data_IF_791921634399
#
_entry.id   IF_791921634399
#
_cell.length_a   1.000
_cell.length_b   1.000
_cell.length_c   1.000
_cell.angle_alpha   90.00
_cell.angle_beta   90.00
_cell.angle_gamma   90.00
#
_symmetry.space_group_name_H-M   'P 1'
#
loop_
_entity.id
_entity.type
_entity.pdbx_description
1 polymer ?
#
# COMPACT_ATOMS: atom_id res chain seq x y z
N UNK A 1 -44.00 -18.34 -19.75
CA UNK A 1 -43.08 -18.27 -18.24
C UNK A 1 -43.90 -18.32 -17.43
N UNK A 2 -43.78 -19.18 -16.04
CA UNK A 2 -44.77 -18.99 -14.72
C UNK A 2 -44.34 -18.00 -14.05
N UNK A 3 -45.04 -16.96 -13.56
CA UNK A 3 -44.99 -16.07 -12.52
C UNK A 3 -44.68 -16.42 -10.86
N UNK A 4 -45.50 -17.78 -10.71
CA UNK A 4 -45.76 -17.85 -9.54
C UNK A 4 -44.72 -18.65 -8.68
N UNK A 5 -43.61 -18.79 -8.87
CA UNK A 5 -42.14 -18.65 -8.32
C UNK A 5 -41.50 -17.45 -7.94
N UNK A 6 -41.84 -16.47 -8.62
CA UNK A 6 -41.32 -14.83 -8.16
C UNK A 6 -42.10 -14.56 -6.97
N UNK A 7 -43.80 -14.83 -6.97
CA UNK A 7 -44.46 -14.54 -5.96
C UNK A 7 -44.18 -15.22 -4.49
N UNK A 8 -43.97 -16.82 -4.74
CA UNK A 8 -43.64 -17.27 -3.64
C UNK A 8 -42.24 -16.83 -2.91
N UNK A 9 -41.06 -16.32 -3.54
CA UNK A 9 -40.14 -15.81 -3.22
C UNK A 9 -40.31 -14.36 -2.62
N UNK A 10 -41.21 -13.57 -3.01
CA UNK A 10 -41.48 -12.55 -2.51
C UNK A 10 -42.49 -12.28 -1.08
N UNK A 11 -43.29 -13.47 -1.11
CA UNK A 11 -44.18 -14.18 0.24
C UNK A 11 -43.53 -14.18 1.04
N UNK A 12 -42.08 -15.07 0.75
CA UNK A 12 -41.10 -15.56 1.55
C UNK A 12 -40.37 -14.44 2.44
N UNK A 13 -40.53 -13.21 1.65
CA UNK A 13 -39.45 -11.98 2.05
C UNK A 13 -37.98 -12.64 1.68
N UNK A 14 -37.88 -13.43 0.64
CA UNK A 14 -36.69 -13.73 -0.22
C UNK A 14 -36.06 -13.07 -1.66
N UNK A 15 -36.61 -12.51 -1.92
CA UNK A 15 -36.43 -12.19 -3.26
C UNK A 15 -35.64 -10.58 -2.83
N UNK A 16 -35.86 -10.04 -1.53
CA UNK A 16 -34.70 -8.67 -1.17
C UNK A 16 -33.69 -9.10 -1.17
N UNK A 17 -33.36 -9.94 -0.63
CA UNK A 17 -32.49 -11.08 0.06
C UNK A 17 -31.55 -11.37 -1.59
N UNK A 18 -32.22 -11.82 -2.51
CA UNK A 18 -31.26 -12.72 -3.27
C UNK A 18 -30.90 -11.35 -3.80
N UNK A 19 -31.70 -10.61 -4.35
CA UNK A 19 -31.66 -9.46 -5.04
C UNK A 19 -30.54 -8.56 -4.78
N UNK A 20 -30.19 -8.53 -2.91
CA UNK A 20 -29.30 -8.22 -2.42
C UNK A 20 -27.94 -8.56 -2.60
N UNK A 21 -27.64 -10.12 -2.28
CA UNK A 21 -26.63 -10.75 -2.66
C UNK A 21 -26.61 -10.72 -4.06
N UNK A 22 -27.26 -11.01 -5.24
CA UNK A 22 -26.87 -10.84 -6.69
C UNK A 22 -26.05 -9.22 -6.90
N UNK A 23 -26.56 -8.14 -6.14
CA UNK A 23 -25.53 -7.17 -5.92
C UNK A 23 -23.97 -6.83 -5.88
N UNK A 24 -23.82 -7.87 -5.21
CA UNK A 24 -22.51 -8.47 -4.56
C UNK A 24 -21.66 -8.76 -5.25
N UNK A 25 -22.17 -9.60 -6.23
CA UNK A 25 -21.24 -10.25 -7.36
C UNK A 25 -20.65 -9.97 -8.14
N UNK A 26 -21.42 -8.79 -8.52
CA UNK A 26 -20.74 -8.09 -10.36
C UNK A 26 -18.87 -7.52 -9.98
N UNK A 27 -19.18 -6.11 -8.65
CA UNK A 27 -18.21 -5.69 -8.09
C UNK A 27 -16.86 -6.85 -7.38
N UNK A 28 -17.51 -8.08 -6.73
CA UNK A 28 -16.64 -8.81 -6.48
C UNK A 28 -16.26 -9.88 -7.29
N UNK A 29 -16.86 -10.41 -9.05
CA UNK A 29 -16.08 -10.85 -9.97
C UNK A 29 -15.52 -9.96 -10.74
N UNK A 30 -15.49 -8.74 -10.96
CA UNK A 30 -14.96 -7.90 -11.70
C UNK A 30 -13.29 -8.00 -10.97
N UNK A 31 -13.47 -7.40 -9.66
CA UNK A 31 -12.01 -6.72 -8.88
C UNK A 31 -11.37 -8.26 -9.08
N UNK A 32 -11.39 -9.41 -8.58
CA UNK A 32 -11.02 -11.19 -8.84
C UNK A 32 -10.40 -11.48 -10.11
N UNK A 33 -11.30 -10.98 -11.27
CA UNK A 33 -10.83 -10.98 -13.02
C UNK A 33 -9.92 -9.69 -13.16
N UNK A 34 -9.48 -8.64 -12.75
CA UNK A 34 -8.57 -7.63 -12.24
C UNK A 34 -7.20 -8.39 -12.07
N UNK A 35 -7.77 -8.74 -10.99
CA UNK A 35 -6.27 -9.11 -10.42
C UNK A 35 -5.47 -10.68 -10.98
N UNK A 36 -6.54 -11.91 -11.07
CA UNK A 36 -5.85 -12.53 -11.54
C UNK A 36 -5.50 -12.24 -13.17
N UNK A 37 -6.32 -11.65 -13.89
CA UNK A 37 -5.79 -11.10 -15.67
C UNK A 37 -4.69 -10.17 -15.30
N UNK A 38 -4.01 -9.49 -14.40
CA UNK A 38 -2.59 -9.08 -14.17
C UNK A 38 -2.08 -10.29 -13.45
N UNK A 39 -2.07 -11.20 -12.86
CA UNK A 39 -1.34 -12.22 -11.91
C UNK A 39 -0.87 -12.97 -12.90
N UNK A 40 -1.61 -13.59 -13.98
CA UNK A 40 -1.08 -14.48 -15.46
C UNK A 40 -0.43 -13.62 -16.57
N UNK A 41 -0.96 -12.43 -15.85
CA UNK A 41 0.24 -11.50 -17.50
C UNK A 41 -0.39 -11.46 -18.66
N UNK A 42 -1.83 -11.34 -18.49
CA UNK A 42 -2.87 -11.29 -19.86
C UNK A 42 -3.00 -9.51 -19.60
N UNK A 43 -2.53 -8.69 -18.88
CA UNK A 43 -1.90 -7.00 -18.84
C UNK A 43 -0.95 -7.15 -19.76
N UNK A 44 -0.30 -7.32 -19.63
CA UNK A 44 0.90 -7.41 -20.50
C UNK A 44 1.05 -8.04 -21.97
N UNK A 45 0.46 -9.07 -22.38
CA UNK A 45 0.27 -9.72 -23.47
C UNK A 45 -0.62 -8.67 -23.76
N UNK A 46 -1.84 -8.04 -23.72
CA UNK A 46 -2.68 -7.31 -24.32
C UNK A 46 -2.74 -5.72 -23.66
N UNK A 47 -1.57 -5.31 -23.39
CA UNK A 47 -1.35 -4.02 -23.31
C UNK A 47 -0.36 -3.39 -24.86
N UNK A 48 -1.80 -3.21 -25.93
CA UNK A 48 -0.95 -3.17 -26.79
C UNK A 48 -2.05 -2.92 -28.26
N UNK A 49 -1.58 -3.59 -29.36
CA UNK A 49 -2.66 -4.11 -30.13
C UNK A 49 -3.42 -5.39 -29.89
N UNK A 50 -4.86 -5.85 -30.24
CA UNK A 50 -5.56 -6.94 -29.85
C UNK A 50 -5.02 -8.37 -30.14
N UNK A 51 -4.76 -9.17 -29.83
CA UNK A 51 -4.27 -10.43 -29.69
C UNK A 51 -5.32 -11.62 -29.79
N UNK A 52 -4.94 -12.49 -31.26
CA UNK A 52 -5.97 -13.69 -31.05
C UNK A 52 -5.88 -14.28 -30.37
N UNK A 53 -6.81 -15.31 -30.27
CA UNK A 53 -7.41 -16.41 -29.70
C UNK A 53 -6.12 -17.51 -29.68
N UNK A 54 -5.70 -17.63 -30.61
CA UNK A 54 -5.12 -18.88 -30.73
C UNK A 54 -3.24 -18.29 -29.99
N UNK A 55 -3.00 -16.98 -30.21
CA UNK A 55 -1.82 -16.72 -29.73
C UNK A 55 -1.63 -16.98 -28.08
N UNK A 56 -2.98 -16.21 -27.67
CA UNK A 56 -3.69 -16.66 -26.05
C UNK A 56 -3.49 -17.74 -25.56
N UNK A 57 -3.56 -18.87 -26.32
CA UNK A 57 -4.09 -20.57 -26.49
C UNK A 57 -2.61 -20.93 -26.21
N UNK A 58 -1.84 -20.81 -26.90
CA UNK A 58 -0.42 -21.05 -27.12
C UNK A 58 0.55 -20.90 -25.80
N UNK A 59 0.16 -19.54 -25.20
CA UNK A 59 0.91 -19.28 -23.94
C UNK A 59 0.44 -19.67 -22.74
N UNK A 60 -1.57 -20.31 -22.68
CA UNK A 60 -2.16 -20.31 -21.70
C UNK A 60 -2.09 -21.87 -21.27
N UNK A 61 -2.50 -22.77 -22.98
CA UNK A 61 -3.16 -23.86 -23.23
C UNK A 61 -2.01 -25.56 -23.15
N UNK A 62 -2.13 -26.30 -22.32
CA UNK A 62 -1.51 -27.44 -23.09
C UNK A 62 -2.26 -28.06 -23.41
N UNK A 63 -3.87 -28.56 -23.58
CA UNK A 63 -4.52 -29.45 -24.48
C UNK A 63 -5.80 -28.88 -24.87
N UNK A 64 -6.53 -29.37 -25.13
CA UNK A 64 -7.77 -28.66 -26.02
C UNK A 64 -8.87 -28.25 -24.75
N UNK A 65 -9.12 -29.03 -23.70
CA UNK A 65 -10.02 -28.54 -22.64
C UNK A 65 -9.36 -27.86 -22.10
N UNK A 66 -7.50 -27.37 -21.73
CA UNK A 66 -7.56 -25.74 -21.10
C UNK A 66 -8.04 -24.88 -22.30
N UNK A 67 -7.96 -25.04 -23.84
CA UNK A 67 -8.15 -24.41 -24.87
C UNK A 67 -9.97 -23.69 -24.08
N UNK A 68 -10.80 -24.36 -24.30
CA UNK A 68 -12.55 -23.96 -24.00
C UNK A 68 -12.21 -23.83 -22.68
N UNK A 69 -11.75 -23.72 -21.87
CA UNK A 69 -11.88 -23.18 -20.62
C UNK A 69 -11.14 -21.67 -20.31
N UNK A 70 -9.87 -21.30 -21.34
CA UNK A 70 -9.38 -20.33 -21.45
C UNK A 70 -10.52 -19.24 -22.65
N UNK A 71 -11.16 -19.87 -22.94
CA UNK A 71 -12.27 -19.27 -24.13
C UNK A 71 -13.33 -18.53 -22.97
N UNK A 72 -13.59 -19.74 -22.20
CA UNK A 72 -14.78 -19.33 -21.04
C UNK A 72 -14.13 -17.94 -20.46
N UNK A 73 -13.06 -18.23 -20.07
CA UNK A 73 -12.33 -17.01 -19.10
C UNK A 73 -12.57 -15.76 -19.89
N UNK A 74 -11.64 -15.75 -21.10
CA UNK A 74 -11.81 -14.55 -21.51
C UNK A 74 -13.01 -14.15 -22.22
N UNK A 75 -14.37 -14.69 -22.42
CA UNK A 75 -15.64 -14.25 -22.41
C UNK A 75 -16.06 -13.80 -21.28
N UNK A 76 -15.69 -14.47 -19.97
CA UNK A 76 -16.32 -13.73 -18.76
C UNK A 76 -15.53 -12.27 -18.78
N UNK A 77 -14.11 -11.79 -18.90
CA UNK A 77 -13.46 -11.01 -19.13
C UNK A 77 -14.53 -9.89 -19.87
N UNK A 78 -15.07 -10.12 -21.23
CA UNK A 78 -15.85 -9.38 -22.52
C UNK A 78 -16.91 -9.40 -21.32
N UNK A 79 -17.39 -10.09 -20.83
CA UNK A 79 -19.00 -10.04 -20.41
C UNK A 79 -18.20 -8.97 -18.77
N UNK A 80 -17.85 -8.63 -18.30
CA UNK A 80 -17.21 -7.54 -16.93
C UNK A 80 -16.87 -6.48 -17.61
N UNK A 81 -17.04 -6.23 -19.22
CA UNK A 81 -16.43 -5.44 -19.40
C UNK A 81 -14.97 -4.47 -19.39
N UNK A 82 -14.24 -5.62 -18.83
CA UNK A 82 -12.51 -5.66 -18.77
C UNK A 82 -11.71 -5.93 -19.94
N UNK A 83 -12.40 -6.38 -20.87
CA UNK A 83 -12.09 -7.24 -22.11
C UNK A 83 -12.86 -6.85 -23.50
N UNK A 84 -12.37 -6.71 -24.40
CA UNK A 84 -13.54 -6.32 -25.63
C UNK A 84 -12.59 -7.52 -26.75
N UNK A 85 -13.55 -8.70 -27.56
CA UNK A 85 -13.46 -8.99 -28.98
C UNK A 85 -13.84 -8.38 -30.00
N UNK A 86 -12.72 -8.42 -30.46
CA UNK A 86 -13.62 -7.53 -32.15
C UNK A 86 -12.58 -8.34 -33.17
N UNK A 87 -12.76 -7.47 -34.20
CA UNK A 87 -12.22 -8.62 -35.61
C UNK A 87 -10.89 -8.85 -35.58
N UNK A 88 -9.47 -8.51 -34.83
CA UNK A 88 -8.34 -8.68 -34.85
C UNK A 88 -8.31 -9.43 -33.58
N UNK A 89 -9.28 -9.97 -32.56
CA UNK A 89 -8.58 -10.89 -31.31
C UNK A 89 -9.52 -9.88 -30.09
N UNK A 90 -9.01 -10.29 -29.32
CA UNK A 90 -9.17 -9.72 -27.77
C UNK A 90 -8.22 -8.48 -27.08
N UNK A 91 -9.12 -7.73 -26.64
CA UNK A 91 -8.33 -6.23 -26.23
C UNK A 91 -8.68 -5.77 -24.87
N UNK A 92 -8.08 -5.10 -24.50
CA UNK A 92 -8.28 -4.59 -23.21
C UNK A 92 -9.15 -3.51 -22.99
N UNK A 93 -9.85 -3.21 -22.25
CA UNK A 93 -11.55 -2.31 -22.66
C UNK A 93 -11.26 -1.62 -21.29
N UNK A 94 -11.74 -0.42 -21.04
CA UNK A 94 -12.36 0.27 -20.09
C UNK A 94 -11.49 0.86 -18.76
N UNK A 95 -11.63 0.51 -17.94
CA UNK A 95 -10.93 0.43 -16.04
C UNK A 95 -9.50 -0.42 -16.75
N UNK A 96 -9.57 -1.60 -17.31
CA UNK A 96 -8.67 -2.53 -17.64
C UNK A 96 -7.18 -2.28 -18.15
N UNK A 97 -7.82 -1.45 -19.71
CA UNK A 97 -7.31 -0.73 -20.34
C UNK A 97 -6.56 1.02 -19.92
N UNK A 98 -7.20 1.20 -18.65
CA UNK A 98 -6.15 2.44 -17.77
C UNK A 98 -5.10 1.75 -16.72
N UNK A 99 -5.77 0.68 -16.29
CA UNK A 99 -4.92 -0.14 -15.75
C UNK A 99 -3.71 -0.72 -15.85
N UNK A 100 -3.39 -0.88 -17.22
CA UNK A 100 -2.11 -1.05 -18.04
C UNK A 100 -1.31 -0.12 -18.08
N UNK A 101 -1.64 1.01 -18.05
CA UNK A 101 -0.96 1.83 -18.15
C UNK A 101 -0.03 2.00 -17.15
N UNK A 102 1.45 2.33 -16.79
CA UNK A 102 2.47 2.57 -16.17
C UNK A 102 2.24 3.19 -14.95
N UNK A 103 1.48 4.72 -15.09
CA UNK A 103 1.33 5.44 -14.20
C UNK A 103 0.38 5.06 -13.15
N UNK A 104 -0.24 4.04 -13.75
CA UNK A 104 -1.97 3.49 -12.58
C UNK A 104 -1.18 2.01 -12.06
N UNK A 105 -0.03 1.87 -12.49
CA UNK A 105 0.50 0.39 -11.36
C UNK A 105 0.01 0.48 -10.20
N UNK A 106 0.32 1.21 -9.58
CA UNK A 106 -0.25 1.31 -8.22
C UNK A 106 -2.16 1.10 -7.93
N UNK A 107 -2.81 1.77 -8.84
CA UNK A 107 -4.26 1.22 -8.52
C UNK A 107 -4.47 -0.37 -8.66
N UNK A 108 -3.44 -1.13 -9.85
CA UNK A 108 -3.57 -1.86 -10.19
C UNK A 108 -3.29 -3.07 -9.06
N UNK A 109 -2.10 -2.89 -8.52
CA UNK A 109 -1.61 -3.34 -7.23
C UNK A 109 -2.32 -3.29 -6.16
N UNK A 110 -3.11 -2.31 -5.78
CA UNK A 110 -3.95 -2.20 -4.80
C UNK A 110 -5.20 -3.12 -5.28
N UNK A 111 -5.90 -3.26 -6.58
CA UNK A 111 -6.98 -4.51 -6.96
C UNK A 111 -6.31 -5.86 -6.73
N UNK A 112 -4.65 -6.15 -6.75
CA UNK A 112 -4.16 -7.37 -6.35
C UNK A 112 -4.37 -7.31 -4.86
N UNK A 113 -3.89 -6.66 -4.13
CA UNK A 113 -3.64 -6.44 -2.87
C UNK A 113 -4.77 -6.50 -2.32
N UNK A 114 -6.11 -5.90 -3.15
CA UNK A 114 -7.37 -6.54 -2.06
C UNK A 114 -7.74 -8.15 -2.41
N UNK A 115 -7.50 -8.51 -3.81
CA UNK A 115 -8.55 -9.79 -3.84
C UNK A 115 -7.10 -10.84 -3.14
N UNK A 116 -6.27 -10.65 -2.82
CA UNK A 116 -5.17 -11.70 -2.37
C UNK A 116 -5.22 -11.58 -0.87
N UNK A 117 -4.68 -10.57 -0.23
CA UNK A 117 -4.75 -10.06 1.07
C UNK A 117 -5.80 -10.13 1.95
N UNK A 118 -5.95 -8.69 1.55
CA UNK A 118 -7.49 -8.19 2.11
C UNK A 118 -8.63 -9.16 2.18
N UNK A 119 -8.85 -10.14 1.01
CA UNK A 119 -9.67 -11.35 1.35
C UNK A 119 -9.47 -12.12 1.94
N UNK A 120 -8.27 -12.78 1.70
CA UNK A 120 -8.08 -13.33 3.07
C UNK A 120 -7.60 -13.53 4.64
N UNK A 121 -7.32 -11.60 4.61
CA UNK A 121 -7.49 -11.38 5.83
C UNK A 121 -8.99 -11.50 6.58
N UNK A 122 -9.68 -10.83 6.03
CA UNK A 122 -11.24 -10.62 5.89
C UNK A 122 -11.96 -12.58 6.58
N UNK A 123 -11.39 -13.01 5.41
CA UNK A 123 -12.19 -14.45 5.74
C UNK A 123 -11.62 -15.77 6.87
N UNK A 124 -9.87 -15.29 6.60
CA UNK A 124 -9.56 -16.87 7.47
C UNK A 124 -8.83 -15.72 8.77
N UNK A 125 -9.12 -14.73 9.48
CA UNK A 125 -8.31 -14.04 10.50
C UNK A 125 -9.78 -14.93 11.83
N UNK A 126 -11.40 -14.97 11.72
CA UNK A 126 -12.21 -15.94 12.57
C UNK A 126 -11.37 -16.84 13.09
N UNK A 127 -11.02 -17.92 11.90
CA UNK A 127 -10.68 -19.17 12.34
C UNK A 127 -9.14 -19.20 13.11
N UNK A 128 -7.78 -18.30 12.38
CA UNK A 128 -6.63 -18.35 13.03
C UNK A 128 -6.96 -17.71 14.81
N UNK A 129 -7.68 -16.69 15.31
CA UNK A 129 -8.37 -17.02 16.00
C UNK A 129 -8.54 -17.76 16.92
N UNK A 130 -9.04 -18.34 16.37
CA UNK A 130 -10.06 -19.69 17.44
C UNK A 130 -8.65 -20.88 17.69
N UNK A 131 -7.89 -20.57 16.67
CA UNK A 131 -6.34 -21.12 16.53
C UNK A 131 -5.06 -20.65 17.51
N UNK A 132 -5.58 -19.37 17.61
CA UNK A 132 -4.61 -19.06 19.29
C UNK A 132 -3.47 -18.83 17.73
N UNK A 133 -3.58 -18.12 16.65
CA UNK A 133 -2.55 -17.67 15.56
C UNK A 133 -2.75 -16.49 15.07
N UNK A 134 -1.70 -15.92 15.12
CA UNK A 134 -1.79 -14.58 14.19
C UNK A 134 -1.32 -14.71 12.63
N UNK A 135 -1.36 -13.64 12.25
CA UNK A 135 -0.97 -13.36 10.77
C UNK A 135 0.73 -13.07 11.10
N UNK A 136 1.07 -13.81 9.95
CA UNK A 136 2.99 -13.26 9.76
C UNK A 136 2.94 -12.05 8.76
N UNK A 137 4.15 -11.45 9.08
CA UNK A 137 4.49 -10.66 7.86
C UNK A 137 5.20 -11.29 6.09
N UNK A 138 5.36 -12.57 6.65
CA UNK A 138 5.14 -13.46 5.17
C UNK A 138 3.93 -13.80 4.32
N UNK A 139 3.23 -13.26 5.31
CA UNK A 139 1.65 -13.96 4.67
C UNK A 139 1.46 -12.73 3.29
N UNK A 140 2.07 -11.59 3.60
CA UNK A 140 1.73 -10.80 2.06
C UNK A 140 2.86 -10.98 1.09
N UNK A 141 2.36 -10.26 0.23
CA UNK A 141 2.98 -9.92 -0.60
C UNK A 141 3.92 -8.78 -0.81
N UNK A 142 5.23 -8.53 -0.57
CA UNK A 142 6.14 -7.29 -0.15
C UNK A 142 5.72 -6.59 -1.35
N UNK A 143 6.29 -7.31 -2.76
CA UNK A 143 6.22 -6.93 -4.12
C UNK A 143 4.70 -5.96 -4.33
N UNK A 144 4.05 -6.28 -4.52
CA UNK A 144 2.51 -6.15 -4.63
C UNK A 144 2.06 -4.75 -3.57
N UNK A 145 2.69 -5.27 -1.90
CA UNK A 145 2.18 -3.65 -1.11
C UNK A 145 2.92 -2.68 -1.13
N UNK A 146 4.61 -3.65 -1.81
CA UNK A 146 5.25 -2.01 -1.82
C UNK A 146 4.70 -0.76 -3.34
N UNK A 147 4.54 -1.39 -4.62
CA UNK A 147 3.86 -1.02 -5.25
C UNK A 147 2.27 0.00 -4.69
N UNK A 148 1.42 -0.69 -4.28
CA UNK A 148 0.02 -0.90 -4.11
C UNK A 148 -0.27 0.72 -2.79
N UNK A 149 1.26 0.65 -2.03
CA UNK A 149 0.72 1.53 -1.17
C UNK A 149 1.25 3.06 -1.87
N UNK A 150 1.89 2.89 -3.05
CA UNK A 150 2.15 4.88 -3.72
C UNK A 150 1.22 5.04 -4.14
N UNK A 151 -0.38 4.44 -4.12
CA UNK A 151 -1.35 5.33 -4.08
C UNK A 151 -1.97 6.57 -3.16
N UNK A 152 -0.73 6.72 -1.98
CA UNK A 152 -0.43 7.65 -1.58
C UNK A 152 0.60 8.72 -1.62
N UNK A 153 1.04 8.49 -2.86
CA UNK A 153 2.58 9.29 -3.18
C UNK A 153 2.63 10.60 -3.23
N UNK A 154 0.83 10.85 -3.83
CA UNK A 154 0.87 12.17 -4.33
C UNK A 154 1.05 13.24 -2.81
N UNK A 155 0.11 12.02 -1.89
CA UNK A 155 -0.17 13.32 -0.40
C UNK A 155 0.84 13.33 0.47
N UNK A 156 1.98 11.93 0.25
CA UNK A 156 3.09 11.77 0.76
C UNK A 156 4.38 12.73 0.15
N UNK A 157 3.88 13.10 -0.94
CA UNK A 157 5.18 13.89 -1.44
C UNK A 157 4.54 15.54 -0.96
N UNK A 158 3.51 15.59 -0.93
CA UNK A 158 2.79 17.08 -0.63
C UNK A 158 3.10 17.28 0.83
N UNK A 159 3.10 16.32 2.13
CA UNK A 159 3.63 16.33 3.60
C UNK A 159 5.28 17.09 2.97
N UNK A 160 6.07 16.26 2.45
CA UNK A 160 7.60 16.76 2.17
C UNK A 160 7.45 18.22 1.99
N UNK A 161 6.37 18.65 0.74
CA UNK A 161 6.62 20.13 0.40
C UNK A 161 6.11 21.19 1.26
N UNK A 162 5.28 20.52 1.85
CA UNK A 162 5.23 21.66 3.41
C UNK A 162 6.00 21.81 4.54
N UNK A 163 6.86 20.56 4.63
CA UNK A 163 7.35 20.38 5.89
C UNK A 163 9.02 20.58 5.51
N UNK A 164 9.71 20.64 4.65
CA UNK A 164 11.19 20.22 4.51
C UNK A 164 11.81 21.86 4.18
N UNK A 165 13.10 22.22 4.24
CA UNK A 165 13.16 23.38 3.78
C UNK A 165 14.00 22.98 2.36
N UNK A 166 13.27 23.63 1.26
CA UNK A 166 13.70 23.34 -0.52
C UNK A 166 15.32 23.79 -0.28
N UNK A 167 16.11 24.92 0.75
CA UNK A 167 17.99 24.90 0.37
C UNK A 167 18.33 24.88 1.54
N UNK A 168 19.59 24.95 1.51
CA UNK A 168 20.51 24.95 2.49
C UNK A 168 21.19 23.37 2.88
N UNK A 169 22.17 23.49 3.91
CA UNK A 169 22.10 21.97 4.27
C UNK A 169 21.35 21.14 4.92
N UNK A 170 20.84 19.85 4.78
CA UNK A 170 19.62 19.42 5.54
C UNK A 170 20.51 17.82 5.66
N UNK A 171 20.01 17.64 6.70
CA UNK A 171 20.53 15.71 7.00
C UNK A 171 19.43 14.99 7.36
N UNK A 172 18.78 14.23 6.66
CA UNK A 172 17.55 12.99 6.65
C UNK A 172 17.75 11.67 6.73
N UNK A 173 17.36 11.38 7.54
CA UNK A 173 16.83 9.63 8.24
C UNK A 173 15.81 9.34 7.55
N UNK A 174 15.46 8.33 7.10
CA UNK A 174 14.31 8.10 6.38
C UNK A 174 14.29 6.88 6.73
N UNK A 175 13.30 6.28 7.82
CA UNK A 175 12.97 4.54 9.02
C UNK A 175 11.90 4.11 7.75
N UNK A 176 12.08 2.99 7.19
CA UNK A 176 11.67 2.20 6.31
C UNK A 176 11.54 3.13 5.46
N UNK A 177 13.13 2.97 4.13
CA UNK A 177 12.54 3.79 3.00
C UNK A 177 12.43 3.09 1.64
N UNK A 178 12.21 2.00 1.81
CA UNK A 178 11.64 1.44 0.34
C UNK A 178 12.61 1.33 -0.60
N UNK A 179 11.88 1.63 -1.36
CA UNK A 179 12.10 1.53 -2.92
C UNK A 179 13.33 3.17 -2.72
N UNK A 180 13.35 4.10 -2.00
CA UNK A 180 13.90 5.48 -2.08
C UNK A 180 13.21 6.66 -2.19
N UNK A 181 11.89 6.14 -2.68
CA UNK A 181 10.81 7.32 -3.99
C UNK A 181 10.48 8.73 -3.08
N UNK A 182 10.60 8.30 -2.03
CA UNK A 182 10.54 9.69 -0.57
C UNK A 182 11.71 10.58 -0.84
N UNK A 183 12.76 9.94 -0.31
CA UNK A 183 14.03 10.33 -0.36
C UNK A 183 14.62 11.41 -2.02
N UNK A 184 14.29 10.56 -2.74
CA UNK A 184 14.55 11.13 -3.97
C UNK A 184 13.97 12.23 -4.30
N UNK A 185 12.57 12.62 -3.96
CA UNK A 185 11.52 13.80 -3.96
C UNK A 185 12.01 14.60 -3.27
N UNK A 186 12.82 14.46 -1.87
CA UNK A 186 13.18 15.16 -0.49
C UNK A 186 14.71 16.01 -1.46
N UNK A 187 15.40 14.72 -1.93
CA UNK A 187 16.51 15.29 -2.34
C UNK A 187 16.43 16.34 -4.19
N UNK A 188 15.73 16.03 -4.92
CA UNK A 188 15.60 16.54 -5.68
C UNK A 188 14.66 17.98 -5.61
N UNK A 189 13.69 18.21 -4.23
CA UNK A 189 13.28 19.65 -4.02
C UNK A 189 14.66 20.33 -3.33
N UNK A 190 15.46 19.62 -2.64
CA UNK A 190 16.99 20.24 -1.59
C UNK A 190 17.99 19.74 -2.37
N UNK A 191 18.41 20.33 -3.43
CA UNK A 191 19.79 19.88 -3.91
C UNK A 191 20.80 19.74 -2.78
N UNK A 192 20.90 20.43 -1.61
CA UNK A 192 21.98 20.42 -0.60
C UNK A 192 21.42 19.22 0.60
N UNK A 193 20.21 18.43 0.24
CA UNK A 193 19.50 17.37 1.01
C UNK A 193 20.82 15.79 1.09
N UNK A 194 21.23 15.90 2.30
CA UNK A 194 21.92 14.52 2.08
C UNK A 194 21.19 13.56 2.79
N UNK A 195 20.95 12.32 2.49
CA UNK A 195 20.08 11.15 3.31
C UNK A 195 20.57 9.70 3.68
N UNK A 196 20.69 9.53 4.80
CA UNK A 196 20.24 7.57 5.18
C UNK A 196 19.08 7.18 5.07
N UNK A 197 18.59 6.22 4.17
CA UNK A 197 17.31 5.68 3.96
C UNK A 197 17.72 4.35 4.71
N UNK A 198 17.25 4.04 5.88
CA UNK A 198 17.27 2.68 6.43
C UNK A 198 16.05 1.39 6.24
N UNK A 199 15.92 0.44 5.73
CA UNK A 199 15.30 -0.53 5.29
C UNK A 199 15.34 -1.88 6.24
N UNK A 200 14.58 -2.52 6.44
CA UNK A 200 15.07 -4.02 7.45
C UNK A 200 14.87 -4.58 6.57
N UNK A 201 13.87 -4.93 5.11
CA UNK A 201 14.33 -6.08 4.13
C UNK A 201 15.20 -6.11 3.27
N UNK A 202 16.33 -6.84 3.70
CA UNK A 202 17.91 -6.68 2.58
C UNK A 202 17.34 -6.47 0.80
N UNK A 203 16.73 -7.44 0.69
CA UNK A 203 15.97 -7.52 -1.13
C UNK A 203 15.40 -5.95 -1.25
N UNK A 204 14.49 -5.25 -0.65
CA UNK A 204 14.23 -4.04 -0.98
C UNK A 204 15.09 -3.10 -0.55
N UNK A 205 16.10 -3.03 0.62
CA UNK A 205 17.21 -2.31 0.41
C UNK A 205 18.26 -2.19 -0.87
N UNK A 206 18.54 -3.69 -1.27
CA UNK A 206 19.17 -3.72 -2.80
C UNK A 206 18.01 -2.84 -3.95
N UNK A 207 17.18 -2.72 -4.11
CA UNK A 207 16.36 -2.21 -5.06
C UNK A 207 16.46 -0.19 -4.65
N UNK A 208 16.43 -0.15 -3.26
CA UNK A 208 16.70 1.23 -3.19
C UNK A 208 18.39 1.37 -3.44
N UNK A 209 19.21 0.75 -3.13
CA UNK A 209 20.39 1.15 -3.78
C UNK A 209 20.26 1.50 -5.21
N UNK A 210 19.99 0.60 -5.83
CA UNK A 210 20.08 0.45 -7.32
C UNK A 210 19.49 2.10 -7.83
N UNK A 211 17.98 1.90 -7.09
CA UNK A 211 17.51 3.44 -7.18
C UNK A 211 18.04 4.55 -7.69
N UNK A 212 19.04 4.87 -5.80
CA UNK A 212 19.83 6.21 -5.81
C UNK A 212 21.01 5.84 -7.07
N UNK A 213 21.81 5.15 -7.25
CA UNK A 213 22.75 4.92 -8.71
C UNK A 213 21.85 5.33 -10.40
N UNK A 214 20.60 5.08 -10.26
CA UNK A 214 19.93 5.32 -11.43
C UNK A 214 19.89 6.69 -11.38
N UNK A 215 19.36 7.08 -10.41
CA UNK A 215 19.18 8.75 -9.77
C UNK A 215 20.17 9.70 -9.65
N UNK A 216 21.46 9.39 -9.48
CA UNK A 216 22.65 10.08 -9.21
C UNK A 216 23.15 10.30 -8.52
N UNK A 217 22.25 9.33 -7.27
CA UNK A 217 22.19 10.46 -5.71
C UNK A 217 22.85 10.24 -4.60
N UNK A 218 24.02 8.30 -5.46
CA UNK A 218 24.86 7.43 -4.21
C UNK A 218 25.88 8.72 -3.93
N UNK A 219 26.24 9.54 -4.23
CA UNK A 219 27.11 10.50 -3.40
C UNK A 219 26.33 11.57 -2.43
N UNK A 220 25.52 11.36 -2.00
CA UNK A 220 25.10 11.99 -1.05
C UNK A 220 23.78 11.01 -0.46
N UNK A 221 23.04 10.46 -0.61
CA UNK A 221 22.28 9.21 -0.42
C UNK A 221 22.59 7.87 -0.17
N UNK A 222 22.56 7.25 0.95
CA UNK A 222 23.51 6.26 1.61
C UNK A 222 21.97 5.22 2.13
N UNK A 223 22.02 4.11 1.75
CA UNK A 223 20.68 2.81 1.80
C UNK A 223 21.31 1.78 2.48
N UNK A 224 21.05 1.80 3.95
CA UNK A 224 21.31 0.91 4.93
C UNK A 224 20.60 0.12 5.59
N UNK A 225 20.92 -1.14 5.69
CA UNK A 225 20.11 -2.38 6.39
C UNK A 225 19.79 -2.50 6.93
N UNK A 226 18.80 -2.92 8.18
CA UNK A 226 18.59 -3.13 9.73
C UNK A 226 17.73 -2.53 10.05
N UNK A 227 17.09 -2.67 11.10
CA UNK A 227 16.24 -2.37 12.29
C UNK A 227 16.63 -1.03 13.17
N UNK A 228 15.71 0.08 13.26
CA UNK A 228 15.64 1.02 14.10
C UNK A 228 16.07 0.91 15.31
N UNK A 229 16.04 -0.49 15.91
CA UNK A 229 16.21 -0.26 17.40
C UNK A 229 17.41 -1.20 17.73
N UNK A 230 18.14 -1.29 16.56
CA UNK A 230 19.60 -1.67 17.16
C UNK A 230 20.32 -0.98 16.33
N UNK A 231 19.69 0.36 16.22
CA UNK A 231 21.18 1.27 15.29
C UNK A 231 21.50 2.23 16.11
N UNK A 232 22.70 2.49 16.35
CA UNK A 232 23.58 3.19 17.39
C UNK A 232 22.81 5.04 17.65
N UNK A 233 22.67 5.37 18.52
CA UNK A 233 21.71 6.83 18.40
C UNK A 233 22.55 7.81 18.67
N UNK A 234 23.04 8.72 17.33
CA UNK A 234 23.33 9.90 17.73
C UNK A 234 22.41 10.95 17.06
N UNK A 235 23.04 11.95 17.56
CA UNK A 235 22.55 13.27 17.24
C UNK A 235 22.65 14.00 15.95
N UNK A 236 22.15 13.54 14.96
CA UNK A 236 23.22 13.23 13.64
C UNK A 236 21.96 13.88 12.17
N UNK A 237 20.95 14.11 12.70
CA UNK A 237 19.79 13.94 11.19
C UNK A 237 19.10 15.69 12.18
N UNK A 238 18.98 16.79 10.99
CA UNK A 238 17.96 18.00 11.10
C UNK A 238 16.00 17.22 11.07
N UNK A 239 16.66 15.97 10.27
CA UNK A 239 15.02 15.77 9.95
C UNK A 239 15.23 13.92 9.95
N UNK A 240 13.88 13.21 10.78
CA UNK A 240 13.64 11.86 10.52
C UNK A 240 11.81 11.66 10.40
N UNK A 241 11.88 10.56 9.41
CA UNK A 241 10.88 10.61 8.77
C UNK A 241 10.69 9.14 8.84
N UNK A 242 9.02 8.67 8.89
CA UNK A 242 8.44 7.15 9.08
C UNK A 242 6.84 7.40 8.59
N UNK A 243 7.28 7.05 7.29
CA UNK A 243 6.37 7.19 6.62
C UNK A 243 5.17 5.43 6.08
N UNK A 244 3.89 5.99 7.16
CA UNK A 244 3.24 4.52 6.80
C UNK A 244 3.58 3.24 7.20
N UNK A 245 4.35 2.78 8.37
CA UNK A 245 4.85 2.17 9.25
C UNK A 245 4.77 1.91 10.76
N UNK A 246 4.56 2.68 10.94
CA UNK A 246 4.05 2.85 12.67
C UNK A 246 3.72 1.42 13.52
N UNK A 247 2.13 1.06 12.53
CA UNK A 247 1.71 -0.10 12.26
C UNK A 247 1.99 -1.19 12.53
N UNK A 248 3.71 -1.50 12.23
CA UNK A 248 4.36 -2.29 12.17
C UNK A 248 5.36 -2.35 13.28
N UNK A 249 4.99 -1.83 14.22
CA UNK A 249 5.52 -1.80 15.59
C UNK A 249 4.57 -1.94 16.63
N UNK A 250 4.08 -2.77 17.77
CA UNK A 250 3.28 -3.27 18.76
C UNK A 250 2.48 -1.81 19.27
N UNK A 251 1.58 -1.53 19.53
CA UNK A 251 1.02 -0.26 20.23
C UNK A 251 1.69 -0.06 21.30
N UNK A 252 2.40 -0.83 22.11
CA UNK A 252 2.87 -0.77 23.67
C UNK A 252 4.57 -0.28 23.63
N UNK A 253 5.45 -0.73 22.16
CA UNK A 253 6.40 -0.08 22.35
C UNK A 253 6.68 1.48 21.28
N UNK A 254 5.45 2.27 20.86
CA UNK A 254 5.88 2.95 20.31
C UNK A 254 6.03 4.41 21.10
N UNK A 255 5.69 4.40 22.03
CA UNK A 255 6.26 5.40 23.19
C UNK A 255 8.03 5.21 22.66
N UNK A 256 8.69 4.08 23.28
CA UNK A 256 9.74 3.74 23.60
C UNK A 256 10.79 3.87 22.43
N UNK A 257 9.67 3.73 21.37
CA UNK A 257 10.13 3.59 19.53
C UNK A 257 10.67 5.30 19.17
N UNK A 258 9.71 5.90 19.29
CA UNK A 258 9.43 7.43 19.26
C UNK A 258 10.82 8.37 20.62
N UNK A 259 11.03 7.73 21.19
CA UNK A 259 11.81 8.19 22.16
C UNK A 259 13.12 7.56 21.32
N UNK A 260 13.37 6.69 21.48
CA UNK A 260 14.60 6.36 20.27
C UNK A 260 14.67 6.98 19.08
N UNK A 261 13.98 7.00 18.03
CA UNK A 261 13.87 7.88 17.22
C UNK A 261 14.49 9.75 17.35
N UNK A 262 13.66 10.10 18.55
CA UNK A 262 14.34 11.37 19.16
C UNK A 262 15.37 11.25 19.27
N UNK A 263 16.25 10.49 19.85
CA UNK A 263 17.80 10.28 19.78
C UNK A 263 18.65 10.66 18.31
N UNK A 264 17.93 10.10 17.36
CA UNK A 264 18.50 10.73 15.81
C UNK A 264 18.76 12.36 15.64
N UNK A 265 17.85 12.85 16.29
CA UNK A 265 17.38 14.18 15.61
C UNK A 265 18.55 14.93 16.68
N UNK A 266 18.73 16.16 15.96
CA UNK A 266 19.85 17.13 16.30
C UNK A 266 19.13 18.79 17.29
N UNK A 267 19.54 18.56 18.55
CA UNK A 267 18.16 20.16 18.90
C UNK A 267 17.59 20.91 17.70
N UNK A 268 16.35 21.30 17.94
CA UNK A 268 15.65 22.06 16.92
C UNK A 268 15.18 21.34 15.42
N UNK A 269 15.45 19.99 15.19
CA UNK A 269 15.22 18.92 14.37
C UNK A 269 13.83 18.36 14.64
N UNK A 270 13.47 17.76 13.31
CA UNK A 270 11.74 17.19 13.50
C UNK A 270 12.13 16.01 13.02
N UNK A 271 10.65 15.26 13.21
CA UNK A 271 10.54 13.93 12.92
C UNK A 271 8.95 14.36 12.59
N UNK A 272 8.73 13.85 11.05
CA UNK A 272 7.70 13.89 9.96
C UNK A 272 7.51 12.30 10.36
N UNK A 273 5.85 11.78 10.43
CA UNK A 273 5.55 10.78 10.28
C UNK A 273 3.85 10.75 9.11
N UNK A 274 4.10 10.25 8.79
CA UNK A 274 2.28 9.82 8.06
C UNK A 274 2.22 8.78 8.27
N UNK A 275 0.88 8.89 8.56
CA UNK A 275 0.09 6.93 9.00
C UNK A 275 -1.42 7.77 8.34
N UNK A 276 -2.08 6.28 8.42
CA UNK A 276 -3.53 6.28 7.94
C UNK A 276 -3.72 5.60 10.00
N UNK A 277 -5.42 6.22 10.25
CA UNK A 277 -5.74 6.47 11.48
C UNK A 277 -7.14 5.80 11.57
N UNK A 278 -7.22 5.47 12.24
CA UNK A 278 -8.60 4.45 13.00
C UNK A 278 -10.02 5.38 12.36
N UNK A 279 -11.12 4.93 12.03
CA UNK A 279 -12.12 5.55 11.32
C UNK A 279 -11.79 6.07 9.94
N UNK A 280 -11.37 5.65 9.38
CA UNK A 280 -11.55 6.41 7.73
C UNK A 280 -12.56 5.49 6.89
N UNK A 281 -12.04 4.94 5.39
CA UNK A 281 -12.77 4.35 4.76
C UNK A 281 -12.53 3.04 5.11
N UNK A 282 -13.34 1.57 4.88
CA UNK A 282 -13.50 0.70 4.61
C UNK A 282 -12.06 -0.20 4.14
N UNK A 283 -10.94 0.29 3.25
CA UNK A 283 -9.43 0.25 2.99
C UNK A 283 -8.78 0.23 4.13
N UNK A 284 -8.66 1.66 4.87
CA UNK A 284 -8.10 1.99 6.18
C UNK A 284 -8.28 1.05 7.38
N UNK A 285 -9.85 0.75 7.42
CA UNK A 285 -10.29 -0.67 8.22
C UNK A 285 -9.65 -1.41 8.06
N UNK A 286 -9.61 -2.34 7.34
CA UNK A 286 -8.83 -3.58 6.62
C UNK A 286 -7.56 -3.48 6.94
N UNK A 287 -6.89 -1.85 6.82
CA UNK A 287 -5.33 -2.08 7.00
C UNK A 287 -5.24 -1.89 8.60
N UNK A 288 -6.72 -1.11 9.12
CA UNK A 288 -6.45 -1.82 10.99
C UNK A 288 -6.69 -2.84 11.70
N UNK A 289 -7.49 -4.14 10.69
CA UNK A 289 -7.59 -5.48 11.13
C UNK A 289 -6.01 -6.27 10.95
N UNK A 290 -5.30 -5.81 9.66
CA UNK A 290 -4.19 -6.26 9.19
C UNK A 290 -2.65 -6.36 10.47
N UNK A 291 -2.68 -4.76 10.89
CA UNK A 291 -2.05 -4.32 12.11
C UNK A 291 -2.29 -5.23 13.22
N UNK A 292 -3.75 -5.01 13.81
CA UNK A 292 -4.17 -6.00 14.94
C UNK A 292 -3.94 -7.16 14.91
N UNK A 293 -3.98 -7.94 13.57
CA UNK A 293 -4.26 -9.40 13.69
C UNK A 293 -2.54 -10.06 13.30
N UNK A 294 -1.57 -9.19 13.15
CA UNK A 294 -0.42 -9.70 12.62
C UNK A 294 0.44 -9.36 13.82
N UNK A 295 1.17 -10.84 13.91
CA UNK A 295 2.40 -10.54 14.92
C UNK A 295 3.30 -9.90 15.04
N UNK A 296 3.69 -8.93 15.64
CA UNK A 296 4.44 -7.94 16.32
C UNK A 296 4.11 -6.74 15.33
N UNK A 297 3.39 -6.73 14.93
CA UNK A 297 2.58 -5.13 14.56
C UNK A 297 1.55 -4.77 15.82
N UNK A 298 0.88 -4.02 15.29
CA UNK A 298 -0.38 -3.46 16.01
C UNK A 298 -1.44 -2.44 15.12
N UNK A 299 -2.35 -2.19 16.00
CA UNK A 299 -3.35 -1.32 15.03
C UNK A 299 -3.03 0.07 14.83
N UNK A 300 -3.86 0.25 14.19
CA UNK A 300 -3.78 2.04 13.59
C UNK A 300 -4.36 2.59 14.80
N UNK A 301 -3.22 4.16 14.98
CA UNK A 301 -3.03 4.84 15.92
C UNK A 301 -4.59 5.61 15.42
N UNK A 302 -5.12 6.15 16.64
CA UNK A 302 -6.14 7.26 16.77
C UNK A 302 -5.09 8.83 16.31
N UNK A 303 -6.00 9.67 15.95
CA UNK A 303 -4.95 10.74 15.93
C UNK A 303 -4.38 11.49 16.68
N UNK A 304 -5.29 11.22 18.07
CA UNK A 304 -5.22 11.91 19.49
C UNK A 304 -4.17 11.11 20.16
N UNK A 305 -4.35 9.44 20.33
CA UNK A 305 -3.36 8.36 20.72
C UNK A 305 -1.99 8.92 20.25
N UNK A 306 -2.07 9.24 18.59
CA UNK A 306 -0.50 9.04 17.93
C UNK A 306 0.15 10.51 18.84
N UNK A 307 -0.39 11.94 18.65
CA UNK A 307 -0.08 13.14 19.62
C UNK A 307 0.39 12.75 21.14
N UNK A 308 -0.35 12.10 21.77
CA UNK A 308 -0.02 11.83 23.24
C UNK A 308 1.07 10.96 23.24
N UNK A 309 1.36 9.64 22.27
CA UNK A 309 2.44 9.05 22.45
C UNK A 309 3.79 9.69 22.07
N UNK A 310 3.49 10.58 20.60
CA UNK A 310 5.00 12.08 20.53
C UNK A 310 5.24 12.95 21.90
N UNK A 311 4.20 13.26 22.16
CA UNK A 311 4.26 13.94 23.53
C UNK A 311 5.19 13.36 24.69
N UNK A 312 4.13 11.76 25.23
CA UNK A 312 5.38 11.32 25.85
C UNK A 312 6.22 10.54 25.93
N UNK A 313 6.93 10.59 24.64
CA UNK A 313 8.55 10.05 24.32
C UNK A 313 9.55 11.88 24.03
N UNK A 314 8.48 12.81 24.63
CA UNK A 314 9.13 14.16 24.53
C UNK A 314 9.33 15.06 23.28
N UNK A 315 8.81 14.44 22.80
CA UNK A 315 8.87 16.09 21.42
C UNK A 315 7.06 17.34 21.54
N UNK A 316 8.27 17.97 21.23
CA UNK A 316 7.07 19.26 21.53
C UNK A 316 6.65 19.61 19.53
N UNK A 317 5.19 20.60 20.51
CA UNK A 317 4.73 21.31 19.08
C UNK A 317 4.36 20.31 18.30
N UNK A 318 3.43 19.17 18.97
CA UNK A 318 3.23 18.01 18.05
C UNK A 318 1.86 18.75 16.80
N UNK A 319 1.63 18.72 16.06
CA UNK A 319 0.59 19.09 14.88
C UNK A 319 0.42 17.82 14.02
N UNK A 320 -0.60 17.50 14.08
CA UNK A 320 -1.41 16.12 13.14
C UNK A 320 -2.34 17.58 12.14
N UNK A 321 -1.78 16.76 10.49
CA UNK A 321 -2.75 17.45 9.51
C UNK A 321 -3.07 16.74 8.77
N UNK A 322 -4.59 16.35 8.38
CA UNK A 322 -5.06 15.63 7.61
C UNK A 322 -4.59 15.84 6.04
N UNK A 323 -4.60 15.06 5.60
CA UNK A 323 -3.49 15.25 4.09
C UNK A 323 -4.47 14.21 3.37
N UNK A 324 -5.53 14.16 3.14
CA UNK A 324 -6.74 13.28 2.24
C UNK A 324 -8.10 14.11 2.94
N UNK A 325 -8.79 15.13 1.92
CA UNK A 325 -9.99 15.19 2.15
C UNK A 325 -11.24 14.28 2.94
N UNK A 326 -11.56 14.28 3.83
CA UNK A 326 -12.67 13.20 3.71
C UNK A 326 -12.19 11.71 4.42
N UNK A 327 -10.97 11.73 4.71
CA UNK A 327 -10.13 10.16 4.85
C UNK A 327 -9.08 10.90 6.17
N UNK A 328 -8.45 9.38 6.36
CA UNK A 328 -8.24 9.48 7.93
C UNK A 328 -6.58 9.21 7.60
N UNK A 329 -5.81 9.69 6.88
CA UNK A 329 -4.38 9.73 6.12
C UNK A 329 -3.80 11.48 7.00
N UNK A 330 -2.91 11.08 7.98
CA UNK A 330 -2.10 12.40 8.29
C UNK A 330 -1.09 12.30 8.71
N UNK A 331 -0.60 13.72 8.28
CA UNK A 331 0.88 13.91 8.45
C UNK A 331 1.07 14.38 10.09
N UNK A 332 1.83 14.29 10.74
CA UNK A 332 2.85 14.49 12.20
C UNK A 332 3.57 15.08 12.19
N UNK A 333 3.95 16.40 12.67
CA UNK A 333 5.06 16.91 12.39
C UNK A 333 5.28 17.28 14.11
N UNK A 334 6.63 16.96 14.51
CA UNK A 334 7.16 16.89 15.72
C UNK A 334 8.31 17.36 16.05
N UNK A 335 8.86 18.57 17.19
CA UNK A 335 9.94 18.57 17.14
C UNK A 335 11.05 18.27 18.33
N UNK A 336 12.05 17.89 18.02
CA UNK A 336 12.93 17.59 19.10
C UNK A 336 13.67 19.03 19.65
N UNK A 337 13.02 19.37 21.07
CA UNK A 337 13.63 20.62 21.80
C UNK A 337 14.78 21.31 21.47
N UNK A 338 14.88 22.51 21.40
CA UNK A 338 16.29 23.26 21.37
C UNK A 338 17.04 22.92 22.73
N UNK A 339 18.02 22.66 22.70
CA UNK A 339 18.70 22.62 23.90
C UNK A 339 19.08 24.10 24.86
N UNK A 340 18.23 24.16 25.59
CA UNK A 340 18.02 25.29 26.69
C UNK A 340 19.73 26.01 26.99
#
# INVERSE_FOLDING_TARGET
MSIKPFFRLFRNDQLGAFLSVNALFKPFYKLTYLAAAKECGLFDLLCGEPVEFEQLAQTYCKDAKAREALEAWLQLGVRLGHLELGLQGYALKCLAKKLSLPKNDSALALIQEVAGLHYKLISNTPQKLRNGELWGLEDQDGEVIARSSRVLEAFQTEAIDRCFPASGETRLLEIGCGSGIYIRHAATRNPSLSAVGLELQQNVANVARRNMEEWGLQDRVSIETGDIREKVREEQFDIVTLYNNIYYFPVEDRVSLLCGIKKFLKPGGFLLLTTCCQGGSLGIEVLNLWGAATAACGRLPRVDEMIGQMQAAGFEDVQAVSMIPGEKFYAFKAHNACAA
#
